data_IF_595486639834
#
_entry.id   IF_595486639834
#
_cell.length_a   1.000
_cell.length_b   1.000
_cell.length_c   1.000
_cell.angle_alpha   90.00
_cell.angle_beta   90.00
_cell.angle_gamma   90.00
#
_symmetry.space_group_name_H-M   'P 1'
#
loop_
_entity.id
_entity.type
_entity.pdbx_description
1 polymer ?
#
# COMPACT_ATOMS: atom_id res chain seq x y z
N UNK A 1 -43.13 30.65 -41.63
CA UNK A 1 -42.41 31.70 -40.91
C UNK A 1 -43.28 31.22 -39.23
N UNK A 2 -44.46 31.46 -38.95
CA UNK A 2 -44.99 31.30 -37.84
C UNK A 2 -44.27 29.79 -36.78
N UNK A 3 -44.53 28.87 -37.74
CA UNK A 3 -43.73 27.68 -37.20
C UNK A 3 -42.80 26.84 -36.91
N UNK A 4 -41.79 27.93 -37.50
CA UNK A 4 -40.48 27.58 -37.26
C UNK A 4 -39.88 28.19 -36.08
N UNK A 5 -40.44 29.68 -35.66
CA UNK A 5 -39.72 30.12 -34.10
C UNK A 5 -40.88 29.50 -33.19
N UNK A 6 -42.11 29.16 -33.27
CA UNK A 6 -42.39 28.23 -32.10
C UNK A 6 -41.07 26.94 -31.53
N UNK A 7 -40.79 26.19 -32.75
CA UNK A 7 -39.92 24.83 -32.46
C UNK A 7 -38.43 25.66 -32.10
N UNK A 8 -37.81 26.94 -32.49
CA UNK A 8 -37.02 27.25 -31.72
C UNK A 8 -36.82 27.83 -30.58
N UNK A 9 -37.90 28.31 -29.69
CA UNK A 9 -38.36 29.09 -28.65
C UNK A 9 -38.89 27.86 -27.71
N UNK A 10 -39.35 26.56 -28.15
CA UNK A 10 -39.47 25.23 -27.60
C UNK A 10 -38.12 24.58 -27.15
N UNK A 11 -36.95 24.75 -28.17
CA UNK A 11 -35.86 23.94 -28.29
C UNK A 11 -34.57 24.74 -27.26
N UNK A 12 -34.96 26.31 -26.85
CA UNK A 12 -34.34 26.94 -26.36
C UNK A 12 -35.00 26.61 -24.85
N UNK A 13 -36.06 26.55 -24.45
CA UNK A 13 -36.47 26.31 -23.40
C UNK A 13 -36.29 24.86 -22.56
N UNK A 14 -35.82 24.01 -23.27
CA UNK A 14 -35.35 22.61 -22.80
C UNK A 14 -33.84 23.03 -22.60
N UNK A 15 -33.04 23.61 -23.53
CA UNK A 15 -31.76 24.33 -22.91
C UNK A 15 -31.35 24.68 -21.47
N UNK A 16 -32.56 25.59 -21.05
CA UNK A 16 -32.09 26.42 -20.41
C UNK A 16 -32.55 25.86 -19.20
N UNK A 17 -33.59 24.49 -18.70
CA UNK A 17 -33.96 24.16 -17.85
C UNK A 17 -32.99 22.64 -17.65
N UNK A 18 -31.83 22.46 -17.96
CA UNK A 18 -31.18 21.56 -17.68
C UNK A 18 -30.14 22.27 -16.55
N UNK A 19 -29.53 23.43 -17.19
CA UNK A 19 -28.91 24.00 -15.96
C UNK A 19 -29.46 24.41 -14.48
N UNK A 20 -30.40 25.24 -14.86
CA UNK A 20 -31.58 24.92 -13.17
C UNK A 20 -31.52 24.34 -12.80
N UNK A 21 -31.50 22.70 -13.29
CA UNK A 21 -32.11 21.69 -12.56
C UNK A 21 -30.75 21.12 -11.84
N UNK A 22 -29.77 21.05 -12.83
CA UNK A 22 -28.13 21.09 -12.31
C UNK A 22 -27.63 21.87 -10.96
N UNK A 23 -27.69 22.99 -11.25
CA UNK A 23 -27.67 24.32 -10.08
C UNK A 23 -28.86 24.54 -9.30
N UNK A 24 -29.89 23.48 -9.34
CA UNK A 24 -30.79 23.45 -7.72
C UNK A 24 -31.07 21.80 -7.60
N UNK A 25 -30.22 20.96 -8.29
CA UNK A 25 -30.16 19.71 -7.59
C UNK A 25 -29.48 19.83 -6.40
N UNK A 26 -30.07 19.82 -5.59
CA UNK A 26 -29.98 19.89 -3.96
C UNK A 26 -28.47 18.86 -4.09
N UNK A 27 -27.60 19.05 -3.35
CA UNK A 27 -26.19 18.13 -3.25
C UNK A 27 -26.64 16.82 -2.51
N UNK A 28 -26.71 15.20 -2.82
CA UNK A 28 -27.21 14.61 -2.56
C UNK A 28 -27.64 14.30 -0.88
N UNK A 29 -28.38 13.81 -0.29
CA UNK A 29 -29.12 14.11 0.37
C UNK A 29 -27.87 13.48 1.47
N UNK A 30 -26.75 12.26 0.92
CA UNK A 30 -25.97 11.91 1.95
C UNK A 30 -24.27 12.36 1.36
N UNK A 31 -24.21 13.40 1.25
CA UNK A 31 -22.71 14.42 0.70
C UNK A 31 -23.36 15.70 1.80
N UNK A 32 -22.09 15.67 2.89
CA UNK A 32 -22.22 16.29 3.83
C UNK A 32 -21.34 17.55 3.03
N UNK A 33 -21.96 19.10 3.09
CA UNK A 33 -21.60 19.85 2.66
C UNK A 33 -19.95 20.67 3.55
N UNK A 34 -19.02 20.69 3.24
CA UNK A 34 -18.00 21.30 3.69
C UNK A 34 -18.45 21.81 5.47
N UNK A 35 -19.68 22.75 5.02
CA UNK A 35 -20.34 24.23 6.06
C UNK A 35 -21.27 23.04 7.18
N UNK A 36 -21.88 21.89 6.62
CA UNK A 36 -22.48 21.03 7.59
C UNK A 36 -21.51 20.23 8.40
N UNK A 37 -20.36 20.03 8.16
CA UNK A 37 -19.20 19.02 8.64
C UNK A 37 -18.73 19.80 9.91
N UNK A 38 -19.32 19.96 11.04
CA UNK A 38 -18.48 20.09 12.67
C UNK A 38 -16.64 19.08 12.15
N UNK A 39 -16.01 19.97 11.41
CA UNK A 39 -14.95 19.65 10.49
C UNK A 39 -13.48 19.16 11.81
N UNK A 40 -14.02 19.22 13.10
CA UNK A 40 -13.24 18.93 14.57
C UNK A 40 -14.01 17.06 14.87
N UNK A 41 -15.20 16.65 14.46
CA UNK A 41 -15.70 15.41 14.92
C UNK A 41 -15.48 14.51 13.24
N UNK A 42 -15.39 15.33 12.09
CA UNK A 42 -14.70 14.50 11.13
C UNK A 42 -13.30 13.98 10.89
N UNK A 43 -12.44 14.55 11.86
CA UNK A 43 -10.88 14.05 12.15
C UNK A 43 -10.88 13.80 13.13
N UNK A 44 -10.85 14.08 14.40
CA UNK A 44 -11.10 13.06 16.01
C UNK A 44 -12.17 13.69 16.71
N UNK A 45 -12.40 12.58 17.54
CA UNK A 45 -13.28 12.75 18.73
C UNK A 45 -11.97 12.56 19.81
N UNK A 46 -12.09 14.12 20.55
CA UNK A 46 -10.96 13.88 21.55
C UNK A 46 -11.50 14.00 22.95
N UNK A 47 -11.40 13.26 24.04
CA UNK A 47 -12.05 13.10 25.18
C UNK A 47 -10.49 12.65 26.39
N UNK A 48 -10.90 12.86 27.58
CA UNK A 48 -10.02 13.57 28.23
C UNK A 48 -8.85 12.06 28.21
N UNK A 49 -8.80 10.99 28.03
CA UNK A 49 -7.77 10.36 27.91
C UNK A 49 -8.10 8.99 26.49
N UNK A 50 -8.29 9.65 25.87
CA UNK A 50 -8.35 9.15 24.34
C UNK A 50 -9.07 9.75 23.38
N UNK A 51 -8.32 9.40 22.12
CA UNK A 51 -8.75 10.12 20.83
C UNK A 51 -9.20 8.83 19.78
N UNK A 52 -10.50 9.27 19.17
CA UNK A 52 -10.83 8.04 18.15
C UNK A 52 -11.00 8.92 17.27
N UNK A 53 -10.48 8.12 15.61
CA UNK A 53 -10.80 8.36 14.93
C UNK A 53 -12.39 8.98 14.29
N UNK A 54 -12.59 10.20 13.81
CA UNK A 54 -13.58 11.18 13.03
C UNK A 54 -13.56 9.47 11.69
N UNK A 55 -14.84 10.32 11.17
CA UNK A 55 -15.43 9.60 10.20
C UNK A 55 -14.00 9.63 8.61
N UNK A 56 -13.50 11.05 8.79
CA UNK A 56 -12.44 11.39 7.05
C UNK A 56 -11.14 10.39 7.70
N UNK A 57 -10.75 10.53 8.79
CA UNK A 57 -9.92 10.02 8.98
C UNK A 57 -9.63 8.30 9.11
N UNK A 58 -11.09 7.78 9.99
CA UNK A 58 -11.12 6.54 9.39
C UNK A 58 -11.41 5.98 8.10
N UNK A 59 -12.16 6.78 6.68
CA UNK A 59 -12.43 6.78 5.90
C UNK A 59 -10.54 6.59 5.37
N UNK A 60 -9.60 7.58 5.72
CA UNK A 60 -8.38 7.38 5.17
C UNK A 60 -7.48 6.13 5.35
N UNK A 61 -7.96 5.63 6.49
CA UNK A 61 -7.55 4.47 6.80
C UNK A 61 -7.73 2.81 5.88
N UNK A 62 -9.21 3.48 5.47
CA UNK A 62 -9.25 2.16 5.11
C UNK A 62 -9.31 2.41 3.58
N UNK A 63 -9.01 3.40 3.26
CA UNK A 63 -8.17 3.75 1.39
C UNK A 63 -6.82 3.19 1.18
N UNK A 64 -6.42 2.93 2.93
CA UNK A 64 -4.81 2.64 2.77
C UNK A 64 -5.19 1.55 2.15
N UNK A 65 -5.91 0.12 3.08
CA UNK A 65 -6.16 -1.10 2.61
C UNK A 65 -6.45 -1.09 0.99
N UNK A 66 -6.89 -0.87 0.63
CA UNK A 66 -7.66 -1.03 -0.46
C UNK A 66 -6.19 -0.66 -1.66
N UNK A 67 -5.58 0.56 -1.08
CA UNK A 67 -4.73 0.97 -2.35
C UNK A 67 -3.78 0.21 -1.99
N UNK A 68 -2.84 -0.49 -0.73
CA UNK A 68 -1.97 -0.94 -0.51
C UNK A 68 -2.32 -2.78 -1.08
N UNK A 69 -3.29 -3.41 -0.88
CA UNK A 69 -3.69 -5.04 -1.42
C UNK A 69 -3.52 -4.92 -2.91
N UNK A 70 -4.18 -3.82 -3.57
CA UNK A 70 -4.52 -3.71 -4.68
C UNK A 70 -3.18 -3.20 -5.46
N UNK A 71 -2.10 -3.05 -4.46
CA UNK A 71 -0.27 -2.53 -5.28
C UNK A 71 0.39 -3.89 -5.18
N UNK A 72 0.19 -4.80 -3.82
CA UNK A 72 0.59 -5.63 -3.54
C UNK A 72 0.57 -6.92 -4.34
N UNK A 73 -0.81 -6.94 -5.14
CA UNK A 73 -1.25 -7.91 -5.71
C UNK A 73 -0.84 -7.67 -7.52
N UNK A 74 -0.38 -6.39 -7.58
CA UNK A 74 -0.35 -6.18 -8.97
C UNK A 74 1.11 -6.17 -9.10
N UNK A 75 2.26 -5.75 -8.21
CA UNK A 75 3.67 -6.12 -7.97
C UNK A 75 3.86 -8.02 -7.83
N UNK A 76 2.93 -8.56 -6.61
CA UNK A 76 3.62 -9.59 -6.53
C UNK A 76 3.19 -10.42 -8.16
N UNK A 77 2.31 -9.73 -8.76
CA UNK A 77 2.60 -10.51 -10.39
C UNK A 77 3.35 -10.07 -11.27
N UNK A 78 3.80 -9.16 -11.23
CA UNK A 78 4.88 -8.41 -11.92
C UNK A 78 6.35 -9.37 -11.27
N UNK A 79 6.66 -9.95 -10.35
CA UNK A 79 7.39 -11.25 -10.31
C UNK A 79 6.77 -12.51 -9.68
N UNK A 80 7.65 -13.22 -8.66
CA UNK A 80 7.53 -15.02 -9.18
C UNK A 80 6.63 -15.16 -7.56
N UNK A 81 6.05 -13.93 -6.98
CA UNK A 81 4.95 -14.40 -5.79
C UNK A 81 3.54 -14.81 -6.37
N UNK A 82 2.60 -14.26 -7.13
CA UNK A 82 1.89 -14.64 -7.44
C UNK A 82 1.62 -14.86 -9.51
N UNK A 83 0.44 -15.18 -9.66
CA UNK A 83 0.01 -15.88 -11.33
C UNK A 83 -1.24 -15.16 -11.25
N UNK A 84 -1.51 -15.14 -12.64
CA UNK A 84 -2.98 -15.15 -13.04
C UNK A 84 -3.49 -16.77 -12.28
N UNK A 85 -4.72 -15.96 -12.23
CA UNK A 85 -5.89 -17.01 -12.17
C UNK A 85 -6.95 -17.90 -13.02
N UNK A 86 -7.32 -18.71 -12.83
CA UNK A 86 -8.16 -19.37 -13.89
C UNK A 86 -9.61 -18.69 -14.36
N UNK A 87 -9.39 -17.55 -14.02
CA UNK A 87 -11.40 -17.05 -14.21
C UNK A 87 -10.84 -15.90 -15.30
N UNK A 88 -11.18 -16.21 -16.45
CA UNK A 88 -11.18 -14.91 -17.80
C UNK A 88 -11.12 -13.72 -17.66
N UNK A 89 -11.64 -12.89 -16.22
CA UNK A 89 -12.06 -11.94 -16.15
C UNK A 89 -11.16 -11.46 -15.36
N UNK A 90 -10.06 -11.69 -14.79
CA UNK A 90 -8.97 -11.18 -13.58
C UNK A 90 -7.87 -10.88 -15.01
N UNK A 91 -8.40 -9.68 -16.38
CA UNK A 91 -7.76 -9.17 -16.97
C UNK A 91 -6.27 -8.94 -17.09
N UNK A 92 -6.48 -7.56 -15.65
CA UNK A 92 -5.50 -6.75 -15.44
C UNK A 92 -3.88 -7.60 -15.17
N UNK A 93 -4.33 -8.79 -13.67
CA UNK A 93 -3.16 -9.96 -13.07
C UNK A 93 -2.36 -11.10 -14.66
N UNK A 94 -3.52 -11.41 -15.64
CA UNK A 94 -2.93 -11.74 -17.10
C UNK A 94 -2.27 -11.11 -17.79
N UNK A 95 -2.78 -10.02 -18.03
CA UNK A 95 -1.48 -8.95 -18.56
C UNK A 95 -0.29 -8.37 -18.06
N UNK A 96 -0.59 -8.72 -16.53
CA UNK A 96 1.05 -8.52 -16.26
C UNK A 96 2.16 -9.55 -16.29
N UNK A 97 1.11 -11.00 -16.18
CA UNK A 97 1.50 -12.23 -15.92
C UNK A 97 1.93 -12.61 -17.30
N UNK A 98 1.75 -12.11 -18.77
CA UNK A 98 2.14 -12.23 -20.25
C UNK A 98 2.76 -11.42 -20.53
N UNK A 99 3.11 -10.07 -19.89
CA UNK A 99 3.81 -9.04 -20.11
C UNK A 99 3.15 -8.36 -21.55
N UNK A 100 1.47 -8.09 -21.41
CA UNK A 100 0.84 -7.86 -22.21
C UNK A 100 0.41 -6.52 -21.79
N UNK A 101 1.05 -5.81 -21.08
CA UNK A 101 -0.14 -4.38 -19.94
C UNK A 101 0.68 -3.40 -21.07
N UNK A 102 -0.47 -2.66 -21.70
CA UNK A 102 -0.02 -1.75 -22.49
C UNK A 102 -0.74 -0.30 -21.72
N UNK A 103 -0.34 1.58 -21.79
CA UNK A 103 -1.08 2.08 -21.12
C UNK A 103 -2.51 2.44 -21.59
N UNK A 104 -2.91 1.56 -23.13
CA UNK A 104 -4.50 1.60 -23.47
C UNK A 104 -4.87 0.39 -23.19
N UNK A 105 -4.40 -0.49 -22.04
CA UNK A 105 -5.42 -1.61 -21.53
C UNK A 105 -6.37 -1.37 -20.83
N UNK A 106 -5.77 -0.33 -19.98
CA UNK A 106 -7.36 0.62 -19.25
C UNK A 106 -7.27 -0.38 -17.97
N UNK A 107 -6.76 -1.66 -18.07
CA UNK A 107 -7.06 -2.74 -16.24
C UNK A 107 -6.22 -1.85 -15.43
N UNK A 108 -5.62 -0.91 -15.53
CA UNK A 108 -4.35 -0.67 -14.59
C UNK A 108 -5.08 0.75 -14.02
N UNK A 109 -6.25 0.89 -14.56
CA UNK A 109 -6.55 2.35 -14.14
C UNK A 109 -7.15 2.10 -12.85
N UNK A 110 -8.19 1.35 -12.90
CA UNK A 110 -8.66 0.95 -11.02
C UNK A 110 -7.63 1.14 -9.76
N UNK A 111 -6.60 0.13 -10.27
CA UNK A 111 -5.40 0.43 -9.07
C UNK A 111 -4.46 2.22 -9.10
N UNK A 112 -4.77 2.86 -10.19
CA UNK A 112 -4.30 4.22 -10.51
C UNK A 112 -5.38 4.77 -9.20
N UNK A 113 -6.46 4.62 -9.71
CA UNK A 113 -7.43 5.76 -8.83
C UNK A 113 -7.63 4.99 -7.52
N UNK A 114 -7.22 4.06 -6.57
CA UNK A 114 -7.42 3.66 -5.57
C UNK A 114 -6.09 4.15 -4.91
N UNK A 115 -4.70 4.63 -5.21
CA UNK A 115 -3.56 4.95 -5.07
C UNK A 115 -3.79 6.53 -5.09
N UNK A 116 -4.40 7.03 -6.09
CA UNK A 116 -5.00 8.12 -6.46
C UNK A 116 -5.75 9.12 -5.17
N UNK A 117 -6.80 8.16 -5.57
CA UNK A 117 -7.92 8.78 -4.20
C UNK A 117 -7.43 8.76 -2.53
N UNK A 118 -6.67 7.69 -2.08
CA UNK A 118 -5.58 7.36 -1.42
C UNK A 118 -4.89 8.74 -0.88
N UNK A 119 -3.94 9.38 -1.76
CA UNK A 119 -3.25 9.84 -1.51
C UNK A 119 -4.28 11.37 -1.85
N UNK A 120 -5.52 11.81 -2.42
CA UNK A 120 -5.73 13.15 -2.51
C UNK A 120 -6.99 12.97 -1.13
N UNK A 121 -7.43 11.96 -0.47
CA UNK A 121 -7.70 12.01 0.40
C UNK A 121 -7.17 12.27 1.94
N UNK A 122 -5.69 12.01 1.65
CA UNK A 122 -4.67 11.83 3.12
C UNK A 122 -4.43 13.30 3.20
N UNK A 123 -3.77 13.88 1.88
CA UNK A 123 -3.62 15.32 1.65
C UNK A 123 -4.69 15.98 2.51
N UNK A 124 -5.79 15.80 1.59
CA UNK A 124 -7.28 17.01 1.73
C UNK A 124 -7.54 17.04 3.50
N UNK A 125 -7.12 15.95 4.26
CA UNK A 125 -7.05 15.64 5.39
C UNK A 125 -6.36 16.39 6.65
N UNK A 126 -4.87 16.68 6.08
CA UNK A 126 -4.19 17.58 6.76
C UNK A 126 -4.16 18.90 6.56
N UNK A 127 -5.07 19.15 5.08
CA UNK A 127 -5.57 20.40 4.72
C UNK A 127 -6.77 21.17 6.11
N UNK A 128 -7.75 20.17 5.76
CA UNK A 128 -8.93 20.07 6.74
C UNK A 128 -8.23 20.64 8.31
N UNK A 129 -7.40 19.15 9.28
CA UNK A 129 -6.96 19.54 10.10
C UNK A 129 -6.10 21.18 10.43
N UNK A 130 -5.43 21.27 9.22
CA UNK A 130 -4.78 22.95 9.56
C UNK A 130 -5.78 24.05 9.28
N UNK A 131 -6.83 23.84 9.56
CA UNK A 131 -8.20 25.42 9.05
C UNK A 131 -8.76 24.80 10.10
N UNK A 132 -8.91 23.77 11.30
CA UNK A 132 -9.91 23.80 12.35
C UNK A 132 -9.37 25.08 13.58
N UNK A 133 -11.03 25.46 13.47
CA UNK A 133 -11.33 26.54 14.66
C UNK A 133 -12.25 25.86 15.88
N UNK A 134 -12.04 26.10 16.98
CA UNK A 134 -13.00 25.34 18.06
C UNK A 134 -12.97 26.19 19.21
N UNK A 135 -13.63 26.23 20.01
CA UNK A 135 -14.43 27.05 21.42
C UNK A 135 -13.28 26.32 22.51
N UNK A 136 -13.13 25.24 22.32
CA UNK A 136 -11.64 24.44 23.68
C UNK A 136 -10.85 24.74 22.78
N UNK A 137 -9.84 25.32 22.84
CA UNK A 137 -7.79 25.61 21.97
C UNK A 137 -7.13 24.48 22.23
N UNK A 138 -7.44 24.14 23.54
CA UNK A 138 -6.50 22.59 23.70
C UNK A 138 -6.79 21.38 22.72
N UNK A 139 -8.09 20.85 22.94
CA UNK A 139 -8.46 19.96 21.86
C UNK A 139 -8.18 20.30 20.72
N UNK A 140 -8.77 21.35 20.21
CA UNK A 140 -8.45 21.86 18.67
C UNK A 140 -7.15 22.00 18.33
N UNK A 141 -6.07 21.88 18.83
CA UNK A 141 -4.78 21.69 18.85
C UNK A 141 -4.03 20.32 18.66
N UNK A 142 -4.96 19.50 19.62
CA UNK A 142 -4.54 17.99 19.42
C UNK A 142 -5.16 17.26 17.99
N UNK A 143 -6.67 18.01 17.66
CA UNK A 143 -7.07 17.52 16.40
C UNK A 143 -6.60 18.00 15.15
N UNK A 144 -5.91 19.11 15.41
CA UNK A 144 -5.39 19.66 14.09
C UNK A 144 -3.72 18.49 14.30
N UNK A 145 -3.33 18.31 15.39
CA UNK A 145 -2.02 17.73 14.80
C UNK A 145 -2.26 16.22 14.50
N UNK A 146 -3.22 15.48 15.31
CA UNK A 146 -3.63 14.10 15.71
C UNK A 146 -4.23 14.03 13.72
N UNK A 147 -5.02 14.99 12.95
CA UNK A 147 -5.20 14.97 11.49
C UNK A 147 -4.35 15.06 10.59
N UNK A 148 -3.13 16.16 10.73
CA UNK A 148 -2.06 16.29 10.02
C UNK A 148 -1.15 15.32 10.28
N UNK A 149 -0.93 14.66 11.33
CA UNK A 149 -0.24 13.34 11.49
C UNK A 149 -0.56 12.42 10.70
N UNK A 150 -2.06 11.83 11.26
CA UNK A 150 -2.83 10.90 10.02
C UNK A 150 -2.43 11.52 8.55
N UNK A 151 -2.87 12.36 8.32
CA UNK A 151 -2.87 12.99 6.42
C UNK A 151 -1.49 12.74 5.77
N UNK A 152 -0.19 13.37 6.83
CA UNK A 152 1.04 13.34 6.10
C UNK A 152 1.62 11.81 6.39
N UNK A 153 0.99 11.02 7.28
CA UNK A 153 1.75 9.42 7.24
C UNK A 153 0.96 8.42 5.72
N UNK A 154 0.00 8.56 5.69
CA UNK A 154 -0.94 8.30 4.63
C UNK A 154 -0.78 8.64 3.20
N UNK A 155 -0.29 10.19 3.17
CA UNK A 155 0.06 11.01 1.74
C UNK A 155 1.53 10.01 1.17
N UNK A 156 2.18 10.12 2.38
CA UNK A 156 3.96 9.79 2.27
C UNK A 156 3.95 8.32 1.86
N UNK A 157 2.78 7.10 2.70
CA UNK A 157 2.52 5.90 2.19
C UNK A 157 2.18 6.00 0.61
N UNK A 158 1.19 6.33 0.18
CA UNK A 158 0.50 6.45 -1.12
C UNK A 158 1.41 6.79 -2.23
N UNK A 159 2.41 7.86 -1.92
CA UNK A 159 3.63 8.12 -2.57
C UNK A 159 4.66 7.39 -2.99
N UNK A 160 4.64 6.43 -2.06
CA UNK A 160 5.68 5.05 -1.69
C UNK A 160 5.07 4.21 -2.90
N UNK A 161 3.73 3.26 -2.72
CA UNK A 161 2.75 2.95 -3.45
C UNK A 161 2.71 3.29 -4.70
N UNK A 162 2.70 4.65 -5.14
CA UNK A 162 3.00 4.84 -6.67
C UNK A 162 4.14 4.57 -7.47
N UNK A 163 5.15 5.48 -6.53
CA UNK A 163 6.77 5.24 -7.44
C UNK A 163 7.19 3.76 -7.69
N UNK A 164 6.99 2.63 -6.48
CA UNK A 164 6.70 0.84 -6.67
C UNK A 164 5.93 0.52 -7.54
N UNK A 165 4.71 0.98 -8.07
CA UNK A 165 3.79 0.49 -9.08
C UNK A 165 3.64 1.14 -10.48
N UNK A 166 4.17 2.53 -10.77
CA UNK A 166 3.99 3.01 -11.85
C UNK A 166 4.94 3.48 -12.41
N UNK A 167 4.89 3.65 -13.70
CA UNK A 167 6.18 4.07 -14.57
C UNK A 167 5.50 4.80 -15.88
N UNK A 168 6.51 5.70 -16.27
CA UNK A 168 6.22 6.32 -17.82
C UNK A 168 6.42 5.73 -18.83
N UNK A 169 7.96 4.55 -18.67
CA UNK A 169 8.28 4.27 -18.96
C UNK A 169 8.74 2.23 -18.15
N UNK A 170 7.42 1.53 -18.35
CA UNK A 170 7.91 0.16 -17.73
C UNK A 170 8.51 -0.58 -17.76
N UNK A 171 9.71 -0.70 -18.69
CA UNK A 171 10.80 -2.10 -18.88
C UNK A 171 11.78 -0.73 -18.70
N UNK A 172 11.78 0.75 -18.25
CA UNK A 172 12.94 0.93 -17.73
C UNK A 172 13.43 1.01 -16.53
N UNK A 173 14.69 1.27 -15.77
CA UNK A 173 15.14 1.06 -14.58
C UNK A 173 14.77 2.48 -13.94
N UNK A 174 14.29 2.50 -12.73
CA UNK A 174 13.97 3.72 -11.94
C UNK A 174 12.93 4.18 -12.49
N UNK A 175 11.76 3.86 -12.51
CA UNK A 175 10.22 4.11 -12.86
C UNK A 175 9.94 5.51 -13.35
N UNK A 176 9.26 6.23 -13.88
CA UNK A 176 9.04 7.73 -13.80
C UNK A 176 7.47 7.76 -13.99
N UNK A 177 7.00 8.43 -12.64
CA UNK A 177 5.54 8.52 -12.58
C UNK A 177 5.17 10.39 -12.93
N UNK A 178 4.29 10.34 -13.51
CA UNK A 178 3.67 11.82 -13.34
C UNK A 178 2.71 12.33 -12.36
N UNK A 179 2.88 13.57 -11.63
CA UNK A 179 2.21 13.91 -10.46
C UNK A 179 2.14 15.19 -10.62
N UNK A 180 0.88 15.64 -10.32
CA UNK A 180 0.73 17.78 -10.73
C UNK A 180 1.27 18.01 -11.71
N UNK A 181 0.95 16.85 -13.00
CA UNK A 181 1.44 17.67 -14.54
C UNK A 181 3.35 17.74 -14.48
N UNK A 182 3.79 16.75 -13.38
CA UNK A 182 5.49 17.03 -13.24
C UNK A 182 5.35 15.09 -13.38
N UNK A 183 7.00 14.88 -14.71
CA UNK A 183 7.29 13.99 -14.47
C UNK A 183 8.34 13.73 -13.27
N UNK A 184 8.33 12.62 -12.29
CA UNK A 184 9.07 12.80 -11.20
C UNK A 184 9.67 11.01 -11.75
N UNK A 185 10.83 11.16 -11.01
CA UNK A 185 11.47 9.94 -11.10
C UNK A 185 11.17 9.04 -9.65
N UNK A 186 11.28 7.94 -9.96
CA UNK A 186 10.99 6.73 -8.80
C UNK A 186 11.71 7.32 -7.32
N UNK A 187 13.02 7.46 -7.37
CA UNK A 187 13.87 8.03 -6.08
C UNK A 187 13.53 8.94 -5.69
N UNK A 188 12.71 10.30 -6.56
CA UNK A 188 12.46 11.50 -6.68
C UNK A 188 11.29 11.57 -5.74
N UNK A 189 10.58 10.55 -6.50
CA UNK A 189 8.89 10.02 -5.48
C UNK A 189 8.57 9.48 -3.90
N UNK A 190 9.73 8.75 -4.00
CA UNK A 190 10.33 7.80 -2.49
C UNK A 190 10.93 9.18 -1.60
N UNK A 191 12.00 10.05 -2.18
CA UNK A 191 12.01 10.94 -1.26
C UNK A 191 10.93 12.02 -0.91
N UNK A 192 10.02 12.57 -1.84
CA UNK A 192 9.07 12.80 -1.25
C UNK A 192 7.79 12.03 -0.35
N UNK A 193 7.45 10.90 -0.45
CA UNK A 193 7.16 10.58 0.34
C UNK A 193 7.99 10.73 2.00
N UNK A 194 9.23 10.48 2.22
CA UNK A 194 10.19 10.98 3.04
C UNK A 194 9.54 12.26 3.89
N UNK A 195 9.98 13.14 2.73
CA UNK A 195 9.44 14.62 3.17
C UNK A 195 7.90 14.37 3.88
N UNK A 196 6.99 13.90 3.41
CA UNK A 196 5.62 13.60 4.34
C UNK A 196 5.76 12.54 5.87
N UNK A 197 6.78 11.90 5.62
CA UNK A 197 6.81 10.82 7.09
C UNK A 197 7.58 11.74 8.09
N UNK A 198 8.48 12.66 7.70
CA UNK A 198 9.21 13.99 8.34
C UNK A 198 7.97 14.85 8.90
N UNK A 199 7.59 15.04 8.02
CA UNK A 199 6.07 16.59 8.83
C UNK A 199 4.90 15.61 9.34
N UNK A 200 4.76 14.39 9.27
CA UNK A 200 4.20 13.56 10.02
C UNK A 200 4.85 13.46 11.55
N UNK A 201 6.22 13.02 11.33
CA UNK A 201 6.69 12.95 12.79
C UNK A 201 6.85 14.74 13.51
N UNK A 202 7.09 15.48 12.83
CA UNK A 202 6.90 16.97 13.31
C UNK A 202 5.56 16.51 14.07
N UNK A 203 4.33 16.56 13.56
CA UNK A 203 3.16 16.52 14.07
C UNK A 203 3.37 15.64 15.66
N UNK A 204 3.51 14.31 14.95
CA UNK A 204 3.43 13.51 16.66
C UNK A 204 4.72 14.20 17.52
N UNK A 205 5.84 14.87 17.39
CA UNK A 205 6.45 15.74 18.71
C UNK A 205 5.87 16.83 18.94
N UNK A 206 4.81 17.35 18.24
CA UNK A 206 3.71 18.42 18.65
C UNK A 206 3.97 18.40 19.74
N UNK A 207 3.81 19.73 21.08
CA UNK A 207 3.48 19.60 22.13
C UNK A 207 1.52 19.55 22.57
N UNK A 208 1.03 19.54 21.35
CA UNK A 208 -0.42 18.97 21.66
C UNK A 208 -0.53 17.48 21.27
N UNK A 209 0.43 16.49 20.82
CA UNK A 209 0.59 15.28 20.79
C UNK A 209 1.37 14.51 22.12
N UNK A 210 2.81 15.33 21.97
CA UNK A 210 3.03 14.37 22.69
C UNK A 210 3.07 14.54 24.45
N UNK A 211 2.16 15.43 25.29
CA UNK A 211 1.95 15.65 26.48
C UNK A 211 0.36 15.33 26.46
N UNK A 212 -0.15 14.47 25.76
CA UNK A 212 -1.86 14.12 25.23
C UNK A 212 -1.65 12.79 25.76
N UNK A 213 -2.20 12.17 26.87
CA UNK A 213 -2.41 11.34 27.83
C UNK A 213 -2.72 10.00 26.78
N UNK A 214 -4.40 10.45 25.61
CA UNK A 214 -4.95 9.58 25.05
C UNK A 214 -4.27 9.09 23.49
N UNK A 215 -2.85 9.61 22.90
CA UNK A 215 -2.07 8.93 22.18
C UNK A 215 -1.13 8.57 22.84
N UNK A 216 -0.71 6.88 22.05
CA UNK A 216 0.32 7.06 22.04
C UNK A 216 1.36 7.16 21.23
N UNK A 217 2.17 8.42 21.18
CA UNK A 217 3.24 9.16 20.78
C UNK A 217 4.45 8.56 20.55
N UNK A 218 5.27 7.36 21.36
CA UNK A 218 5.84 6.49 20.66
C UNK A 218 5.67 5.42 20.05
N UNK A 219 4.29 4.27 20.21
CA UNK A 219 3.82 3.77 18.81
C UNK A 219 4.22 4.37 17.67
N UNK A 220 3.15 5.81 17.56
CA UNK A 220 3.29 6.49 16.40
C UNK A 220 4.84 6.47 15.37
N UNK A 221 5.52 7.40 16.47
CA UNK A 221 6.52 7.70 15.91
C UNK A 221 7.70 6.22 15.67
N UNK A 222 7.29 5.01 16.24
CA UNK A 222 8.29 3.82 15.65
C UNK A 222 7.39 3.50 14.05
N UNK A 223 6.01 3.08 14.20
CA UNK A 223 5.29 3.49 12.81
C UNK A 223 5.46 4.15 12.00
N UNK A 224 6.12 5.68 11.99
CA UNK A 224 6.73 6.86 11.06
C UNK A 224 8.16 5.91 10.77
N UNK A 225 9.04 6.02 11.67
CA UNK A 225 10.44 5.52 11.69
C UNK A 225 10.83 4.19 10.89
N UNK A 226 9.33 3.48 10.68
CA UNK A 226 9.69 1.87 10.32
C UNK A 226 9.15 2.03 8.86
N UNK A 227 8.34 2.97 8.46
CA UNK A 227 8.29 3.41 6.96
C UNK A 227 9.54 4.43 5.98
N UNK A 228 10.20 4.90 6.77
CA UNK A 228 11.25 5.42 7.07
C UNK A 228 12.04 4.42 6.74
N UNK A 229 12.54 3.68 7.20
CA UNK A 229 13.41 2.51 7.04
C UNK A 229 13.41 1.64 5.74
N UNK A 230 11.77 1.46 5.71
CA UNK A 230 11.63 0.66 4.42
C UNK A 230 12.25 1.56 3.04
N UNK A 231 11.62 3.02 2.85
CA UNK A 231 12.31 3.26 2.01
C UNK A 231 13.54 3.23 1.78
N UNK A 232 14.34 3.55 3.13
CA UNK A 232 16.00 3.75 2.93
C UNK A 232 16.39 1.98 2.51
N UNK A 233 15.69 0.92 2.99
CA UNK A 233 16.10 -0.43 2.57
C UNK A 233 15.62 -0.29 0.75
N UNK A 234 14.34 0.24 0.11
CA UNK A 234 13.89 0.42 -1.11
C UNK A 234 14.78 0.96 -1.99
N UNK A 235 15.37 2.07 -0.92
CA UNK A 235 16.54 2.62 -2.16
C UNK A 235 17.87 2.11 -1.98
N UNK A 236 18.40 1.22 -1.19
CA UNK A 236 19.43 1.07 -1.54
C UNK A 236 20.22 1.37 -0.17
N UNK A 237 19.97 2.51 0.55
CA UNK A 237 20.47 3.22 1.47
C UNK A 237 20.52 2.85 2.95
N UNK A 238 21.61 2.02 2.72
CA UNK A 238 21.86 0.84 4.11
C UNK A 238 22.25 1.93 5.60
N UNK A 239 23.30 2.76 5.15
CA UNK A 239 23.32 3.63 6.01
C UNK A 239 22.57 4.04 6.97
N UNK A 240 21.47 4.63 5.90
CA UNK A 240 20.42 5.47 6.73
C UNK A 240 19.48 4.32 7.61
N UNK A 241 19.24 3.06 6.68
CA UNK A 241 18.26 2.21 8.23
C UNK A 241 19.40 1.40 8.96
N UNK A 242 20.73 1.80 8.69
CA UNK A 242 21.39 1.33 10.37
C UNK A 242 20.76 2.49 11.43
N UNK A 243 20.78 3.97 11.08
CA UNK A 243 20.32 5.25 11.76
C UNK A 243 19.02 4.79 12.26
N UNK A 244 17.58 4.06 11.57
CA UNK A 244 16.04 4.42 11.53
C UNK A 244 15.74 2.96 12.47
N UNK A 245 16.82 2.17 11.98
CA UNK A 245 15.98 0.33 12.92
C UNK A 245 15.82 0.43 14.31
N UNK A 246 16.32 0.77 14.76
CA UNK A 246 16.60 0.95 16.32
C UNK A 246 15.15 1.74 17.10
N UNK A 247 14.72 2.34 16.05
CA UNK A 247 13.78 3.59 16.76
C UNK A 247 12.57 2.85 15.60
N UNK A 248 12.54 1.67 14.83
CA UNK A 248 10.99 1.17 13.99
C UNK A 248 10.47 0.23 15.06
N UNK A 249 9.76 -0.46 14.26
CA UNK A 249 8.58 -1.54 15.51
C UNK A 249 9.18 -2.26 16.13
N UNK A 250 8.92 -2.66 17.15
CA UNK A 250 9.44 -3.68 18.19
C UNK A 250 9.36 -5.20 17.69
N UNK A 251 9.50 -6.00 18.91
CA UNK A 251 8.82 -7.40 19.25
C UNK A 251 7.40 -7.46 19.38
N UNK A 252 6.74 -7.95 18.72
CA UNK A 252 4.66 -7.84 19.02
C UNK A 252 4.23 -6.70 18.50
N UNK A 253 5.25 -5.66 17.52
CA UNK A 253 4.59 -4.43 17.06
C UNK A 253 4.05 -4.91 15.69
N UNK A 254 3.55 -4.31 14.62
CA UNK A 254 2.46 -4.31 13.79
C UNK A 254 2.18 -2.80 13.02
N UNK A 255 2.48 -3.10 11.82
CA UNK A 255 1.42 -1.60 10.93
C UNK A 255 0.86 -2.95 9.93
N UNK A 256 -0.38 -2.64 10.55
CA UNK A 256 -1.81 -2.79 9.79
C UNK A 256 -2.88 -2.62 9.91
N UNK A 257 -3.81 -3.23 8.55
CA UNK A 257 -5.18 -2.50 8.35
C UNK A 257 -6.23 -3.65 9.03
N UNK A 258 -6.55 -3.00 9.48
CA UNK A 258 -8.00 -4.39 10.46
C UNK A 258 -9.06 -4.62 9.43
N UNK A 259 -9.48 -5.39 8.67
CA UNK A 259 -10.75 -5.49 8.15
C UNK A 259 -11.94 -6.55 9.26
N UNK A 260 -12.74 -5.96 10.17
CA UNK A 260 -13.53 -6.57 11.43
C UNK A 260 -14.71 -6.00 11.30
N UNK A 261 -15.14 -5.35 10.51
CA UNK A 261 -16.61 -5.22 10.80
C UNK A 261 -17.19 -5.68 9.38
N UNK A 262 -18.67 -5.78 9.45
CA UNK A 262 -19.57 -6.56 8.42
C UNK A 262 -19.61 -6.12 6.67
N UNK A 263 -18.91 -4.82 6.79
CA UNK A 263 -19.43 -4.22 5.40
C UNK A 263 -17.75 -4.36 4.48
N UNK A 264 -16.80 -4.81 4.68
CA UNK A 264 -15.08 -4.81 4.29
C UNK A 264 -14.58 -6.32 4.33
N UNK A 265 -14.22 -6.94 3.33
CA UNK A 265 -13.20 -8.36 3.32
C UNK A 265 -12.12 -7.65 3.21
N UNK A 266 -11.40 -8.56 3.92
CA UNK A 266 -9.84 -8.35 3.21
C UNK A 266 -9.50 -8.68 2.05
N UNK A 267 -9.06 -7.60 1.35
CA UNK A 267 -8.68 -7.67 -0.22
C UNK A 267 -8.08 -8.42 -0.56
N UNK A 268 -7.06 -8.90 0.30
CA UNK A 268 -6.08 -10.16 -0.51
C UNK A 268 -7.11 -11.64 -0.15
N UNK A 269 -7.61 -11.56 0.73
CA UNK A 269 -8.76 -12.88 1.23
C UNK A 269 -9.64 -12.80 0.03
N UNK A 270 -9.91 -11.76 -0.66
CA UNK A 270 -10.74 -12.09 -1.86
C UNK A 270 -10.20 -11.52 -2.97
N UNK A 271 -8.49 -11.69 -3.09
CA UNK A 271 -7.87 -12.04 -4.65
C UNK A 271 -7.33 -13.11 -4.39
N UNK A 272 -6.94 -13.87 -3.34
CA UNK A 272 -6.02 -15.02 -3.06
C UNK A 272 -6.25 -16.11 -1.88
N UNK A 273 -7.68 -15.70 -1.73
CA UNK A 273 -8.28 -16.92 -0.71
C UNK A 273 -8.95 -17.78 -1.85
N UNK A 274 -9.42 -19.04 -0.70
CA UNK A 274 -10.14 -20.37 -1.08
C UNK A 274 -10.93 -20.20 -1.70
N UNK A 275 -12.28 -18.90 -2.02
CA UNK A 275 -12.98 -18.94 -3.10
C UNK A 275 -12.70 -17.92 -4.39
N UNK A 276 -11.69 -17.35 -3.91
CA UNK A 276 -10.72 -16.73 -4.91
C UNK A 276 -10.31 -17.30 -5.99
N UNK A 277 -10.32 -16.10 -8.02
CA UNK A 277 -9.75 -17.20 -8.51
C UNK A 277 -9.66 -16.27 -9.66
N UNK A 278 -8.86 -14.91 -9.32
CA UNK A 278 -8.40 -13.90 -10.15
C UNK A 278 -7.27 -13.83 -9.65
N UNK A 279 -6.60 -14.33 -8.99
CA UNK A 279 -4.94 -14.13 -8.77
C UNK A 279 -4.89 -15.61 -8.31
N UNK A 280 -3.67 -16.18 -7.89
CA UNK A 280 -3.34 -17.28 -7.64
C UNK A 280 -1.86 -17.52 -7.20
N UNK A 281 -1.85 -17.77 -6.27
CA UNK A 281 -0.31 -17.98 -5.32
C UNK A 281 1.05 -18.57 -6.33
N UNK A 282 1.91 -18.49 -6.78
CA UNK A 282 2.84 -18.87 -8.23
C UNK A 282 3.10 -20.11 -7.09
N UNK A 283 3.67 -21.39 -8.24
CA UNK A 283 3.82 -22.62 -7.86
C UNK A 283 5.51 -22.30 -7.70
N UNK A 284 6.36 -21.60 -7.86
CA UNK A 284 7.69 -21.42 -7.85
C UNK A 284 7.81 -20.92 -6.57
N UNK A 285 6.71 -19.86 -6.11
CA UNK A 285 6.57 -19.29 -4.13
C UNK A 285 6.43 -20.66 -3.36
N UNK A 286 5.52 -21.89 -3.91
CA UNK A 286 5.28 -22.69 -2.95
C UNK A 286 6.41 -23.43 -3.42
N UNK A 287 7.04 -23.99 -4.29
CA UNK A 287 8.13 -24.94 -4.26
C UNK A 287 9.69 -24.31 -3.65
N UNK A 288 9.50 -23.10 -2.90
CA UNK A 288 10.34 -22.45 -2.72
C UNK A 288 9.82 -22.79 -0.61
N UNK A 289 8.95 -23.21 -0.38
CA UNK A 289 8.77 -23.36 1.10
C UNK A 289 9.22 -24.80 1.06
N UNK A 290 10.82 -25.13 1.95
CA UNK A 290 11.59 -26.36 2.13
C UNK A 290 11.10 -26.54 3.59
N UNK A 291 11.15 -25.42 4.39
CA UNK A 291 11.47 -26.15 6.30
C UNK A 291 9.79 -25.76 6.84
N UNK A 292 9.51 -26.37 8.23
CA UNK A 292 8.36 -26.64 8.27
C UNK A 292 7.80 -25.34 8.61
N UNK A 293 9.05 -24.02 9.31
CA UNK A 293 8.39 -22.73 9.50
C UNK A 293 8.13 -21.86 8.49
N UNK A 294 8.73 -22.13 6.95
CA UNK A 294 8.39 -21.64 5.82
C UNK A 294 6.61 -22.19 5.59
N UNK A 295 6.87 -23.60 5.71
CA UNK A 295 5.49 -23.72 5.23
C UNK A 295 4.14 -23.33 6.34
N UNK A 296 4.46 -23.03 7.58
CA UNK A 296 3.57 -22.28 8.61
C UNK A 296 3.65 -21.01 8.72
N UNK A 297 4.25 -20.36 8.17
CA UNK A 297 3.85 -18.94 8.28
C UNK A 297 3.32 -18.59 6.87
N UNK A 298 3.69 -19.16 5.83
CA UNK A 298 2.93 -19.54 4.73
C UNK A 298 2.24 -20.42 3.85
N UNK A 299 1.08 -20.78 5.14
CA UNK A 299 0.09 -22.01 4.22
C UNK A 299 -0.24 -21.65 3.60
N UNK A 300 -0.36 -22.53 2.27
CA UNK A 300 -0.67 -22.54 1.28
C UNK A 300 -1.66 -24.24 0.79
N UNK A 301 -2.94 -24.07 0.40
CA UNK A 301 -3.64 -25.25 -0.08
C UNK A 301 -4.20 -24.95 -1.49
N UNK A 302 -4.18 -26.06 -2.19
CA UNK A 302 -4.75 -26.91 -3.43
C UNK A 302 -5.62 -26.71 -3.74
N UNK A 303 -6.63 -26.25 -4.67
CA UNK A 303 -8.27 -26.19 -4.91
C UNK A 303 -8.21 -26.51 -6.33
N UNK A 304 -8.40 -27.95 -7.40
CA UNK A 304 -8.03 -28.33 -8.62
C UNK A 304 -9.84 -27.41 -9.46
N UNK A 305 -9.62 -26.18 -10.23
CA UNK A 305 -10.63 -25.52 -10.69
C UNK A 305 -11.08 -25.72 -12.20
N UNK A 306 -9.83 -26.23 -13.07
CA UNK A 306 -9.80 -26.11 -14.61
C UNK A 306 -10.60 -27.83 -14.76
N UNK A 307 -11.64 -27.76 -14.79
CA UNK A 307 -12.41 -28.92 -15.77
C UNK A 307 -11.62 -29.47 -17.13
N UNK A 308 -11.11 -28.86 -17.38
CA UNK A 308 -10.35 -28.89 -19.03
C UNK A 308 -9.31 -29.39 -18.82
N UNK A 309 -8.48 -28.74 -17.46
CA UNK A 309 -6.99 -28.95 -17.61
C UNK A 309 -7.38 -29.21 -15.80
N UNK A 310 -7.54 -31.32 -15.43
CA UNK A 310 -7.19 -31.43 -14.27
C UNK A 310 -5.84 -31.40 -13.55
N UNK A 311 -4.96 -30.70 -14.39
CA UNK A 311 -3.55 -30.72 -13.43
C UNK A 311 -3.24 -29.63 -13.17
N UNK A 312 -4.00 -28.12 -13.61
CA UNK A 312 -3.97 -27.10 -13.19
C UNK A 312 -4.98 -26.74 -12.38
N UNK A 313 -4.26 -26.32 -10.98
CA UNK A 313 -4.78 -25.91 -9.74
C UNK A 313 -5.12 -24.97 -8.98
N UNK A 314 -5.36 -24.05 -8.69
CA UNK A 314 -5.51 -22.72 -7.95
C UNK A 314 -4.87 -22.69 -6.54
N UNK A 315 -3.28 -22.22 -6.43
CA UNK A 315 -2.66 -22.43 -5.11
C UNK A 315 -3.33 -21.24 -4.33
N UNK A 316 -3.75 -21.10 -3.41
CA UNK A 316 -4.16 -20.29 -2.38
C UNK A 316 -3.77 -20.02 -1.02
N UNK A 317 -3.40 -18.63 -0.70
CA UNK A 317 -2.84 -18.46 1.08
C UNK A 317 -4.16 -18.89 1.89
N UNK A 318 -4.15 -19.85 2.49
CA UNK A 318 -5.06 -20.53 3.70
C UNK A 318 -5.33 -20.31 4.87
N UNK A 319 -4.28 -19.30 5.28
CA UNK A 319 -3.94 -18.25 6.29
C UNK A 319 -4.69 -17.44 6.14
N UNK A 320 -5.35 -16.52 5.59
CA UNK A 320 -5.68 -15.40 5.07
C UNK A 320 -7.60 -15.99 5.09
N UNK A 321 -7.87 -14.88 6.28
CA UNK A 321 -9.44 -14.73 6.76
C UNK A 321 -10.44 -13.62 6.50
N UNK A 322 -12.08 -13.89 5.78
CA UNK A 322 -12.52 -12.73 5.53
C UNK A 322 -12.35 -11.99 5.88
N UNK A 323 -12.51 -11.58 7.45
CA UNK A 323 -12.03 -10.86 8.79
C UNK A 323 -11.11 -11.45 9.30
N UNK A 324 -9.73 -10.47 8.98
CA UNK A 324 -8.32 -10.37 9.15
C UNK A 324 -7.49 -9.27 9.24
N UNK A 325 -6.75 -9.14 8.96
CA UNK A 325 -5.00 -7.81 8.84
C UNK A 325 -4.54 -8.11 7.46
N UNK A 326 -4.65 -6.82 7.25
CA UNK A 326 -3.59 -6.85 5.91
C UNK A 326 -2.35 -5.92 6.40
N UNK A 327 -1.11 -6.89 6.85
CA UNK A 327 0.03 -6.23 6.95
C UNK A 327 0.62 -5.13 6.07
N UNK A 328 1.14 -4.35 6.68
CA UNK A 328 2.20 -3.20 6.07
C UNK A 328 3.47 -3.99 6.45
N UNK A 329 3.87 -4.18 7.69
CA UNK A 329 4.78 -4.31 8.37
C UNK A 329 4.62 -4.91 9.88
N UNK A 330 5.84 -5.70 9.71
CA UNK A 330 5.78 -6.51 11.16
C UNK A 330 7.52 -6.47 11.73
N UNK A 331 7.38 -7.19 13.07
CA UNK A 331 8.81 -7.36 13.65
C UNK A 331 9.48 -8.69 12.77
N UNK A 332 8.87 -9.37 11.89
CA UNK A 332 9.56 -10.10 10.84
C UNK A 332 10.47 -9.35 9.81
N UNK A 333 9.85 -8.11 9.34
CA UNK A 333 10.50 -7.53 8.21
C UNK A 333 11.75 -6.61 9.37
N UNK A 334 11.27 -5.94 10.49
CA UNK A 334 12.38 -5.54 11.44
C UNK A 334 14.21 -6.41 11.32
N UNK A 335 13.47 -7.79 12.03
CA UNK A 335 14.71 -9.04 11.94
C UNK A 335 15.18 -8.94 10.78
N UNK A 336 14.53 -9.15 9.55
CA UNK A 336 15.15 -9.48 8.24
C UNK A 336 15.95 -8.31 8.03
N UNK A 337 15.91 -7.56 7.83
CA UNK A 337 16.63 -5.72 7.73
C UNK A 337 17.74 -5.98 8.61
N UNK A 338 17.89 -6.07 9.86
CA UNK A 338 19.18 -6.15 10.97
C UNK A 338 20.03 -7.40 10.24
N UNK A 339 19.10 -9.03 10.20
CA UNK A 339 20.20 -9.63 9.64
C UNK A 339 20.75 -9.21 8.37
N UNK A 340 20.03 -8.77 7.50
CA UNK A 340 20.72 -8.19 5.99
C UNK A 340 22.29 -7.18 6.23
N UNK A 341 21.63 -5.98 7.11
CA UNK A 341 22.61 -5.12 7.44
C UNK A 341 23.73 -5.64 8.45
N UNK A 342 23.55 -6.42 9.06
CA UNK A 342 24.90 -7.12 10.06
C UNK A 342 25.42 -7.94 8.93
N UNK A 343 25.01 -8.60 8.24
CA UNK A 343 25.62 -9.33 6.78
C UNK A 343 26.05 -8.60 6.14
N UNK A 344 26.02 -7.00 5.74
CA UNK A 344 26.22 -6.54 4.98
C UNK A 344 27.73 -5.75 5.65
N UNK A 345 27.55 -6.03 6.74
CA UNK A 345 28.97 -5.44 7.25
C UNK A 345 28.39 -3.89 7.29
N UNK A 346 27.26 -3.13 7.35
CA UNK A 346 26.89 -1.79 7.81
C UNK A 346 26.37 -1.82 9.28
N UNK A 347 26.39 -2.85 9.84
CA UNK A 347 25.75 -2.56 11.23
C UNK A 347 26.53 -4.39 12.12
N UNK A 348 26.64 -3.43 13.28
CA UNK A 348 27.15 -4.97 14.04
C UNK A 348 26.17 -5.49 14.77
N UNK A 349 26.60 -6.81 15.14
CA UNK A 349 25.01 -7.62 15.49
C UNK A 349 25.21 -9.15 15.30
N UNK A 350 24.28 -9.86 15.43
CA UNK A 350 24.67 -11.50 15.32
C UNK A 350 23.38 -11.73 14.65
N UNK A 351 23.45 -11.68 13.39
CA UNK A 351 22.20 -12.37 12.15
C UNK A 351 21.83 -13.24 12.08
N UNK A 352 22.69 -14.45 13.06
CA UNK A 352 22.32 -15.48 13.11
C UNK A 352 20.94 -15.62 14.53
N UNK A 353 21.10 -14.82 15.42
CA UNK A 353 20.08 -14.81 16.31
C UNK A 353 18.75 -14.37 15.63
N UNK A 354 19.21 -13.12 14.92
CA UNK A 354 17.86 -12.10 13.97
C UNK A 354 17.36 -12.72 13.25
N UNK A 355 17.70 -13.83 12.25
CA UNK A 355 16.97 -14.73 11.51
C UNK A 355 16.34 -15.65 12.52
N UNK A 356 16.81 -16.23 13.61
CA UNK A 356 15.97 -17.33 14.61
C UNK A 356 15.16 -16.75 15.20
N UNK A 357 14.92 -15.58 15.61
CA UNK A 357 13.91 -14.93 15.79
C UNK A 357 12.46 -14.98 15.09
N UNK A 358 12.67 -15.00 13.65
CA UNK A 358 11.67 -14.61 12.79
C UNK A 358 11.19 -16.10 12.39
N UNK A 359 12.06 -17.25 12.64
CA UNK A 359 11.88 -18.87 12.27
C UNK A 359 11.45 -19.30 13.12
N UNK A 360 11.90 -19.32 14.74
CA UNK A 360 11.51 -19.91 15.33
C UNK A 360 10.20 -19.32 15.94
N UNK A 361 9.20 -18.34 15.45
CA UNK A 361 8.21 -17.85 16.05
C UNK A 361 7.37 -19.06 15.15
N UNK A 362 7.60 -19.36 14.32
CA UNK A 362 6.75 -20.85 13.72
C UNK A 362 7.50 -22.26 13.52
N UNK A 363 8.68 -22.44 13.94
CA UNK A 363 9.01 -23.45 14.38
C UNK A 363 10.36 -23.39 14.84
N UNK A 364 10.86 -23.77 15.77
CA UNK A 364 11.89 -23.58 16.80
C UNK A 364 13.19 -25.15 15.87
N UNK A 365 12.50 -26.17 15.58
CA UNK A 365 13.57 -27.05 15.04
C UNK A 365 13.57 -26.76 13.96
N UNK A 366 13.28 -25.53 12.79
CA UNK A 366 13.73 -25.21 11.80
C UNK A 366 14.58 -23.72 11.83
N UNK A 367 15.56 -23.50 12.67
CA UNK A 367 16.08 -22.59 13.10
C UNK A 367 17.53 -23.29 12.18
N UNK A 368 18.13 -21.74 12.54
CA UNK A 368 19.61 -21.95 11.75
C UNK A 368 21.03 -22.55 12.54
N UNK A 369 21.74 -22.89 11.76
CA UNK A 369 22.69 -23.52 12.92
C UNK A 369 23.97 -22.47 12.75
N UNK A 370 24.23 -21.91 11.44
CA UNK A 370 24.94 -21.06 10.40
C UNK A 370 24.45 -19.65 10.06
N UNK A 371 25.32 -18.84 10.35
CA UNK A 371 25.24 -17.52 9.76
C UNK A 371 24.54 -17.31 8.21
N UNK A 372 23.57 -16.48 8.11
CA UNK A 372 23.03 -16.75 6.94
C UNK A 372 23.58 -15.86 5.65
N UNK A 373 23.77 -16.20 4.34
CA UNK A 373 24.28 -15.05 3.68
C UNK A 373 22.99 -14.35 2.64
N UNK A 374 23.65 -13.18 2.13
CA UNK A 374 22.57 -12.50 1.40
C UNK A 374 21.10 -13.40 0.62
N UNK A 375 21.87 -14.42 0.11
CA UNK A 375 20.87 -14.72 -0.93
C UNK A 375 19.80 -15.91 -0.13
N UNK A 376 20.26 -16.07 1.07
CA UNK A 376 19.75 -17.06 2.13
C UNK A 376 18.35 -16.34 2.87
N UNK A 377 18.50 -14.90 2.93
CA UNK A 377 18.27 -13.94 3.31
C UNK A 377 16.84 -13.51 2.31
N UNK A 378 17.42 -13.17 1.27
CA UNK A 378 16.39 -12.77 -0.10
C UNK A 378 15.31 -14.00 0.37
N UNK A 379 15.97 -15.27 0.23
CA UNK A 379 14.58 -16.44 0.11
C UNK A 379 13.83 -16.35 1.23
N UNK A 380 14.43 -16.06 2.34
CA UNK A 380 13.80 -15.83 3.54
C UNK A 380 12.49 -14.91 3.94
N UNK A 381 12.99 -13.57 3.28
CA UNK A 381 12.36 -12.34 2.85
C UNK A 381 11.05 -12.84 2.24
N UNK A 382 11.46 -13.56 0.83
CA UNK A 382 9.96 -14.27 0.54
C UNK A 382 9.02 -14.64 0.64
N UNK A 383 9.11 -15.52 1.62
CA UNK A 383 8.30 -16.58 2.06
C UNK A 383 7.41 -15.47 3.49
N UNK A 384 8.67 -15.05 4.27
CA UNK A 384 8.37 -14.19 5.40
C UNK A 384 7.44 -13.30 5.64
N UNK A 385 7.87 -12.41 4.01
CA UNK A 385 6.95 -11.13 3.49
C UNK A 385 6.24 -11.43 2.30
N UNK A 386 5.35 -12.07 2.10
CA UNK A 386 4.98 -12.66 1.02
C UNK A 386 4.05 -11.66 1.45
N UNK A 387 3.57 -11.00 -0.40
CA UNK A 387 2.39 -10.46 -1.06
C UNK A 387 2.42 -9.37 0.03
N UNK A 388 3.16 -8.56 0.26
CA UNK A 388 3.30 -7.12 0.94
C UNK A 388 4.24 -6.35 0.21
N UNK A 389 4.87 -6.38 -1.12
CA UNK A 389 5.01 -5.90 -2.60
C UNK A 389 6.65 -5.97 -2.40
N UNK A 390 7.07 -6.21 -1.04
CA UNK A 390 9.21 -6.17 -0.99
C UNK A 390 9.66 -6.67 -1.88
N UNK A 391 9.18 -7.96 -2.63
CA UNK A 391 10.07 -8.94 -3.69
C UNK A 391 10.61 -8.14 -4.81
N UNK A 392 9.78 -7.14 -5.23
CA UNK A 392 10.14 -6.14 -6.11
C UNK A 392 11.24 -5.10 -5.96
N UNK A 393 11.23 -5.09 -5.01
CA UNK A 393 12.75 -3.82 -4.11
C UNK A 393 13.65 -4.69 -3.99
N UNK A 394 13.38 -6.01 -3.58
CA UNK A 394 14.56 -6.85 -2.94
C UNK A 394 15.65 -7.11 -4.35
N UNK A 395 14.37 -7.67 -5.54
CA UNK A 395 15.07 -8.02 -6.93
C UNK A 395 15.81 -6.42 -7.33
N UNK A 396 14.93 -5.64 -7.17
CA UNK A 396 15.66 -3.87 -7.78
C UNK A 396 17.19 -3.94 -7.50
N UNK A 397 17.28 -3.90 -5.75
CA UNK A 397 18.46 -3.61 -4.86
C UNK A 397 19.62 -4.18 -5.12
N UNK A 398 19.30 -5.44 -5.28
CA UNK A 398 19.95 -6.79 -6.24
C UNK A 398 20.40 -7.50 -4.90
N UNK A 399 19.62 -7.71 -3.91
CA UNK A 399 19.29 -8.33 -2.86
C UNK A 399 18.99 -9.74 -3.39
N UNK A 400 18.26 -9.87 -3.88
CA UNK A 400 17.95 -11.53 -4.78
C UNK A 400 18.65 -11.13 -6.26
N UNK A 401 19.14 -12.61 -6.52
CA UNK A 401 20.28 -12.74 -7.49
C UNK A 401 19.86 -14.38 -7.53
N UNK A 402 20.09 -14.76 -9.31
CA UNK A 402 19.85 -15.93 -10.01
C UNK A 402 18.88 -16.01 -10.96
N UNK A 403 17.93 -16.74 -11.01
CA UNK A 403 17.23 -16.70 -11.62
C UNK A 403 15.58 -15.84 -11.79
N UNK A 404 15.12 -15.85 -10.57
CA UNK A 404 13.94 -14.69 -10.31
C UNK A 404 14.68 -13.29 -10.81
N UNK A 405 15.35 -13.07 -10.50
CA UNK A 405 16.28 -11.68 -11.06
C UNK A 405 15.95 -11.48 -12.54
N UNK A 406 17.13 -12.85 -12.67
CA UNK A 406 17.27 -12.80 -14.46
C UNK A 406 15.84 -12.73 -15.37
N UNK A 407 14.75 -13.34 -14.41
CA UNK A 407 13.61 -13.71 -15.40
C UNK A 407 12.58 -12.18 -15.08
N UNK A 408 13.12 -11.22 -13.85
CA UNK A 408 12.30 -10.05 -13.86
C UNK A 408 13.02 -8.96 -14.87
N UNK A 409 14.40 -9.00 -14.77
CA UNK A 409 15.32 -8.17 -15.72
C UNK A 409 14.95 -8.18 -17.34
N UNK A 410 14.61 -9.58 -17.60
CA UNK A 410 13.61 -9.89 -18.89
C UNK A 410 12.40 -9.23 -19.05
N UNK A 411 11.77 -8.77 -18.58
CA UNK A 411 10.14 -8.49 -18.16
C UNK A 411 10.14 -7.21 -18.99
N UNK A 412 9.22 -6.62 -20.28
CA UNK A 412 8.52 -5.90 -20.23
C UNK A 412 8.07 -4.90 -19.24
N UNK A 413 7.38 -5.66 -18.35
CA UNK A 413 6.62 -4.85 -17.60
C UNK A 413 7.08 -4.86 -15.99
N UNK A 414 8.66 -4.08 -15.36
CA UNK A 414 8.91 -3.45 -14.32
C UNK A 414 7.89 -3.18 -13.36
N UNK A 415 7.53 -2.48 -13.98
CA UNK A 415 6.34 -1.12 -13.57
C UNK A 415 5.13 -1.54 -14.18
N UNK A 416 3.99 -0.59 -13.45
CA UNK A 416 2.49 -0.71 -14.38
C UNK A 416 2.81 0.46 -15.49
N UNK A 417 2.34 -0.08 -16.67
CA UNK A 417 2.01 1.71 -17.29
C UNK A 417 1.32 2.47 -17.13
N UNK A 418 1.78 4.05 -16.97
CA UNK A 418 0.67 5.03 -16.22
C UNK A 418 -1.13 4.55 -17.48
N UNK A 419 -2.19 4.88 -17.22
CA UNK A 419 -3.09 4.96 -17.89
C UNK A 419 -3.46 5.98 -18.92
N UNK A 420 -3.48 5.63 -20.28
CA UNK A 420 -3.46 6.70 -21.30
C UNK A 420 -4.18 7.76 -21.08
N UNK A 421 -5.61 7.93 -20.31
CA UNK A 421 -6.21 9.22 -19.93
C UNK A 421 -5.36 9.83 -19.13
N UNK A 422 -4.65 9.53 -18.11
CA UNK A 422 -3.19 10.18 -17.23
C UNK A 422 -2.40 10.62 -18.25
N UNK A 423 -1.88 10.02 -19.41
CA UNK A 423 -0.99 10.36 -20.02
C UNK A 423 -1.61 11.75 -20.66
N UNK A 424 -2.38 11.33 -21.31
CA UNK A 424 -3.12 12.44 -22.21
C UNK A 424 -3.23 13.84 -21.22
N UNK A 425 -3.91 13.46 -20.02
CA UNK A 425 -4.24 14.61 -19.53
C UNK A 425 -3.01 15.75 -18.98
N UNK A 426 -2.26 14.75 -19.15
CA UNK A 426 -0.76 15.38 -18.89
C UNK A 426 0.13 16.11 -20.34
N UNK A 427 -0.63 15.77 -21.35
CA UNK A 427 -0.03 16.52 -22.43
C UNK A 427 1.08 15.37 -23.29
N UNK A 428 0.96 14.32 -22.90
CA UNK A 428 1.57 12.87 -23.66
C UNK A 428 1.27 12.12 -24.34
#
# INVERSE_FOLDING_TARGET
MKKSIYTLLALTLLLTSCDSWVENAGTPSNTLTKEQLNKSAMIAIVQTNTISDGPLTAYVKTLQGDAASAAFLALGTTVDELTEGTIPNALLYRQIATDNLTPTSGTQSDLWNKIHNYYARSVELSEIAGQITGANAEQTEIIKAYGKYVGHLHAGYALQLFAESFSTTPAAEGGSVILNKTVVSHEAMLNQAKEQYEAAMKEVQSDALKNYRGFDNEAACRQIKTYELKLAIHLGQYAEAKSLIGDALKDGESVEVIYNNDGTDNPLYSAIGPNSRDVQVSPSLEAAKITDAEKKALPLAHASVDKKNPNRYNIYASALTRKGTLTISDENDIHLVKAELIVRGVMTGDALTEINKVIGKYDTASQLSTVPTLPQIAALRRIFLAFRGERTADIRRGLEQGTAATTWSNRKIKWLPMPEKELQSQGL
#
